data_IF_190485248342
#
_entry.id   IF_190485248342
#
_cell.length_a   1.000
_cell.length_b   1.000
_cell.length_c   1.000
_cell.angle_alpha   90.00
_cell.angle_beta   90.00
_cell.angle_gamma   90.00
#
_symmetry.space_group_name_H-M   'P 1'
#
loop_
_entity.id
_entity.type
_entity.pdbx_description
1 polymer ?
#
# COMPACT_ATOMS: atom_id res chain seq x y z
N UNK A 1 -28.45 -4.56 -7.70
CA UNK A 1 -28.81 -5.57 -8.71
C UNK A 1 -27.18 -6.10 -9.46
N UNK A 2 -26.22 -5.13 -9.51
CA UNK A 2 -24.63 -5.32 -9.52
C UNK A 2 -23.60 -6.59 -9.08
N UNK A 3 -24.21 -6.78 -7.64
CA UNK A 3 -23.64 -8.04 -7.26
C UNK A 3 -24.18 -9.11 -7.12
N UNK A 4 -25.41 -8.92 -7.22
CA UNK A 4 -25.99 -10.68 -8.11
C UNK A 4 -25.60 -10.81 -9.87
N UNK A 5 -25.27 -10.20 -10.46
CA UNK A 5 -24.74 -10.24 -11.57
C UNK A 5 -22.97 -10.60 -11.43
N UNK A 6 -22.25 -9.79 -10.48
CA UNK A 6 -20.81 -10.19 -10.33
C UNK A 6 -20.68 -11.52 -9.88
N UNK A 7 -21.53 -12.04 -8.44
CA UNK A 7 -21.58 -13.36 -8.01
C UNK A 7 -22.03 -14.14 -9.18
N UNK A 8 -22.82 -13.99 -10.09
CA UNK A 8 -22.50 -15.03 -11.18
C UNK A 8 -21.53 -15.22 -11.94
N UNK A 9 -20.89 -14.21 -12.13
CA UNK A 9 -19.89 -13.72 -13.26
C UNK A 9 -18.49 -13.97 -12.69
N UNK A 10 -18.37 -14.05 -11.58
CA UNK A 10 -16.60 -14.30 -10.69
C UNK A 10 -16.73 -14.63 -9.76
N UNK A 11 -18.05 -15.72 -9.52
CA UNK A 11 -18.51 -16.82 -8.46
C UNK A 11 -17.28 -16.63 -7.25
N UNK A 12 -16.56 -17.90 -6.88
CA UNK A 12 -15.73 -17.75 -5.92
C UNK A 12 -14.31 -17.05 -5.74
N UNK A 13 -14.14 -16.16 -7.16
CA UNK A 13 -13.38 -15.15 -7.19
C UNK A 13 -13.85 -13.45 -6.85
N UNK A 14 -15.22 -13.66 -6.87
CA UNK A 14 -15.76 -12.69 -5.69
C UNK A 14 -15.23 -12.21 -4.54
N UNK A 15 -15.37 -13.53 -3.79
CA UNK A 15 -14.94 -13.63 -2.14
C UNK A 15 -13.62 -13.11 -2.44
N UNK A 16 -12.62 -13.82 -2.89
CA UNK A 16 -11.14 -13.09 -3.03
C UNK A 16 -10.81 -11.85 -3.07
N UNK A 17 -11.97 -11.08 -3.88
CA UNK A 17 -11.59 -9.61 -3.68
C UNK A 17 -12.35 -9.00 -2.85
N UNK A 18 -13.37 -9.68 -2.26
CA UNK A 18 -14.59 -9.00 -1.14
C UNK A 18 -13.37 -8.57 -0.20
N UNK A 19 -12.06 -10.08 0.27
CA UNK A 19 -11.76 -10.46 1.19
C UNK A 19 -10.15 -8.69 1.28
N UNK A 20 -9.64 -8.58 0.12
CA UNK A 20 -8.96 -7.84 -0.88
C UNK A 20 -9.58 -6.23 -0.11
N UNK A 21 -10.77 -6.04 -0.31
CA UNK A 21 -11.13 -4.67 0.00
C UNK A 21 -11.52 -4.23 1.37
N UNK A 22 -12.03 -5.44 1.77
CA UNK A 22 -12.51 -5.27 3.33
C UNK A 22 -11.07 -5.50 4.19
N UNK A 23 -9.94 -6.18 3.70
CA UNK A 23 -8.58 -5.68 4.63
C UNK A 23 -7.28 -5.16 3.50
N UNK A 24 -8.09 -3.87 2.63
CA UNK A 24 -7.28 -2.90 1.60
C UNK A 24 -6.25 -2.64 2.32
N UNK A 25 -6.93 -1.73 3.76
CA UNK A 25 -5.78 -0.98 4.69
C UNK A 25 -4.92 -1.76 5.51
N UNK A 26 -4.91 -2.91 5.76
CA UNK A 26 -4.33 -3.71 6.60
C UNK A 26 -3.25 -4.09 5.25
N UNK A 27 -3.35 -4.76 3.85
CA UNK A 27 -2.17 -5.37 2.75
C UNK A 27 -1.51 -3.82 2.52
N UNK A 28 -2.41 -2.33 2.13
CA UNK A 28 -1.64 -1.49 1.95
C UNK A 28 -0.54 -0.89 3.57
N UNK A 29 -0.80 -0.80 4.56
CA UNK A 29 0.17 -0.95 5.29
C UNK A 29 1.47 -1.78 5.70
N UNK A 30 1.05 -3.19 4.93
CA UNK A 30 2.31 -3.86 5.43
C UNK A 30 2.98 -3.78 4.01
N UNK A 31 2.48 -3.31 2.29
CA UNK A 31 3.40 -2.81 1.40
C UNK A 31 4.17 -1.76 1.74
N UNK A 32 3.51 -0.77 2.70
CA UNK A 32 4.35 0.24 2.53
C UNK A 32 5.29 0.18 3.57
N UNK A 33 4.69 -0.25 4.49
CA UNK A 33 5.78 -0.52 6.07
C UNK A 33 6.99 -1.31 5.23
N UNK A 34 6.87 -2.21 4.79
CA UNK A 34 7.81 -2.78 3.75
C UNK A 34 8.88 -2.20 3.02
N UNK A 35 8.30 -1.31 2.17
CA UNK A 35 8.99 -0.79 1.36
C UNK A 35 9.97 0.96 2.30
N UNK A 36 8.83 1.12 3.42
CA UNK A 36 9.81 2.02 4.35
C UNK A 36 10.51 1.11 5.55
N UNK A 37 10.68 0.20 5.57
CA UNK A 37 11.72 -0.75 6.18
C UNK A 37 13.14 -1.19 5.36
N UNK A 38 12.50 -1.22 3.98
CA UNK A 38 13.45 -1.15 2.86
C UNK A 38 14.34 0.07 2.66
N UNK A 39 13.84 1.16 2.13
CA UNK A 39 14.56 2.30 2.49
C UNK A 39 15.34 2.94 3.77
N UNK A 40 14.64 2.79 4.77
CA UNK A 40 15.40 3.08 5.80
C UNK A 40 16.64 2.11 6.55
N UNK A 41 16.16 0.64 6.14
CA UNK A 41 17.44 -0.07 6.29
C UNK A 41 18.48 0.38 5.52
N UNK A 42 18.42 0.56 3.88
CA UNK A 42 19.36 1.21 3.00
C UNK A 42 19.77 2.45 3.83
N UNK A 43 19.34 3.22 4.37
CA UNK A 43 19.70 4.38 5.08
C UNK A 43 19.89 4.17 6.54
N UNK A 44 20.90 3.51 7.16
CA UNK A 44 21.89 3.30 8.33
C UNK A 44 23.05 4.73 7.99
N UNK A 45 23.30 5.14 9.12
CA UNK A 45 23.13 6.67 9.07
C UNK A 45 24.45 7.60 8.36
N UNK A 46 24.12 8.58 7.69
CA UNK A 46 25.25 9.50 7.68
C UNK A 46 24.84 10.74 6.44
N UNK A 47 24.24 12.01 6.50
CA UNK A 47 24.55 13.17 5.66
C UNK A 47 23.15 12.65 4.79
N UNK A 48 22.60 13.99 4.62
CA UNK A 48 22.44 15.69 4.77
C UNK A 48 21.75 16.51 5.17
N UNK A 49 21.99 17.62 5.51
CA UNK A 49 20.93 18.53 6.30
C UNK A 49 20.11 19.36 5.24
N UNK A 50 18.98 19.25 5.20
CA UNK A 50 18.45 20.12 4.75
C UNK A 50 18.62 21.64 4.66
N UNK A 51 19.42 22.21 4.13
CA UNK A 51 20.47 23.55 3.40
C UNK A 51 18.89 24.04 2.73
N UNK A 52 17.45 24.74 3.32
CA UNK A 52 16.96 25.27 2.20
C UNK A 52 17.92 26.78 2.66
N UNK A 53 19.00 27.41 2.46
CA UNK A 53 19.75 28.24 2.05
C UNK A 53 19.17 28.84 1.16
N UNK A 54 18.36 29.70 1.12
CA UNK A 54 18.22 31.37 0.28
C UNK A 54 18.40 30.71 -1.00
N UNK A 55 17.36 31.19 -1.74
CA UNK A 55 17.55 32.02 -2.94
C UNK A 55 16.24 32.73 -3.34
N UNK A 56 16.63 34.25 -2.64
CA UNK A 56 15.96 35.40 -2.71
C UNK A 56 15.93 35.44 -4.27
#
# INVERSE_FOLDING_TARGET
>A
MVDAFLEFMLGPMRSIGDVYFENQMIFNSIIVGGACLKIMNKRSPGSEPVDDTENM
#
